data_IF_183876749894
#
_entry.id   IF_183876749894
#
_cell.length_a   1.000
_cell.length_b   1.000
_cell.length_c   1.000
_cell.angle_alpha   90.00
_cell.angle_beta   90.00
_cell.angle_gamma   90.00
#
_symmetry.space_group_name_H-M   'P 1'
#
loop_
_entity.id
_entity.type
_entity.pdbx_description
1 polymer ?
#
# COMPACT_ATOMS: atom_id res chain seq x y z
N UNK A 1 -15.99 -13.47 -5.76
CA UNK A 1 -17.44 -13.25 -5.02
C UNK A 1 -16.70 -12.09 -4.35
N UNK A 2 -16.94 -10.78 -4.32
CA UNK A 2 -16.50 -9.77 -3.58
C UNK A 2 -17.07 -9.72 -2.08
N UNK A 3 -16.73 -9.76 -1.31
CA UNK A 3 -16.83 -10.04 0.26
C UNK A 3 -17.06 -7.91 0.53
N UNK A 4 -18.21 -7.79 0.80
CA UNK A 4 -18.32 -6.33 1.75
C UNK A 4 -17.77 -5.96 2.78
N UNK A 5 -17.03 -5.54 2.58
CA UNK A 5 -15.86 -4.97 4.40
C UNK A 5 -17.42 -4.64 4.76
N UNK A 6 -17.32 -4.93 6.10
CA UNK A 6 -18.31 -4.48 7.45
C UNK A 6 -17.32 -3.60 7.72
N UNK A 7 -17.95 -2.53 8.25
CA UNK A 7 -17.21 -0.96 8.70
C UNK A 7 -17.48 -1.47 9.90
N UNK A 8 -16.75 -2.86 10.83
CA UNK A 8 -16.75 -2.61 12.49
C UNK A 8 -15.74 -1.32 12.90
N UNK A 9 -16.33 -0.96 14.09
CA UNK A 9 -15.71 0.30 14.49
C UNK A 9 -14.52 -0.39 15.45
N UNK A 10 -13.47 -0.03 14.72
CA UNK A 10 -12.02 -0.32 15.13
C UNK A 10 -11.59 -0.07 16.40
N UNK A 11 -11.53 -0.24 17.38
CA UNK A 11 -11.01 0.15 18.36
C UNK A 11 -9.35 0.57 18.31
N UNK A 12 -9.34 2.21 17.81
CA UNK A 12 -8.19 2.44 17.27
C UNK A 12 -6.89 2.32 18.61
N UNK A 13 -6.09 1.88 18.08
CA UNK A 13 -4.64 1.85 18.70
C UNK A 13 -3.57 3.13 18.37
N UNK A 14 -3.76 3.74 19.77
CA UNK A 14 -3.38 5.20 19.83
C UNK A 14 -1.81 5.18 19.04
N UNK A 15 -1.42 5.51 17.64
CA UNK A 15 -0.47 5.39 17.04
C UNK A 15 0.07 6.88 16.83
N UNK A 16 0.55 7.31 17.60
CA UNK A 16 1.19 8.75 18.10
C UNK A 16 1.70 9.49 16.67
N UNK A 17 2.32 8.33 15.80
CA UNK A 17 2.91 9.28 14.82
C UNK A 17 2.44 9.72 13.75
N UNK A 18 0.82 8.63 13.63
CA UNK A 18 -0.08 8.80 12.67
C UNK A 18 -1.11 9.86 12.92
N UNK A 19 -1.05 10.26 14.53
CA UNK A 19 -2.54 11.42 14.53
C UNK A 19 -1.54 13.02 13.90
N UNK A 20 -0.53 13.01 14.41
CA UNK A 20 0.67 13.80 12.93
C UNK A 20 0.99 14.07 12.21
N UNK A 21 0.30 13.17 11.51
CA UNK A 21 1.17 12.86 10.07
C UNK A 21 0.00 13.71 9.04
N UNK A 22 0.48 14.41 8.30
CA UNK A 22 -0.30 15.34 7.27
C UNK A 22 -1.11 14.78 6.61
N UNK A 23 -0.44 13.58 5.95
CA UNK A 23 -0.76 12.72 4.83
C UNK A 23 -2.37 11.42 4.95
N UNK A 24 -2.58 11.49 6.50
CA UNK A 24 -2.78 10.48 7.15
C UNK A 24 -4.14 10.32 6.73
N UNK A 25 -5.43 11.29 6.01
CA UNK A 25 -6.81 11.18 5.30
C UNK A 25 -6.53 11.21 3.87
N UNK A 26 -5.29 11.16 3.09
CA UNK A 26 -5.16 10.90 2.07
C UNK A 26 -5.20 9.40 1.32
N UNK A 27 -6.19 9.47 0.03
CA UNK A 27 -5.96 8.62 -0.31
C UNK A 27 -4.58 8.01 -1.23
N UNK A 28 -3.94 6.75 -1.56
CA UNK A 28 -2.98 6.58 -2.22
C UNK A 28 -3.39 5.87 -3.49
N UNK A 29 -2.23 5.64 -4.19
CA UNK A 29 -2.55 4.65 -5.60
C UNK A 29 -1.36 4.56 -6.24
N UNK A 30 -1.10 3.42 -6.39
CA UNK A 30 -0.27 2.58 -6.83
C UNK A 30 0.23 3.39 -8.64
N UNK A 31 1.23 3.68 -9.06
CA UNK A 31 1.94 4.45 -10.78
C UNK A 31 2.34 3.51 -11.65
N UNK A 32 2.63 2.27 -11.25
CA UNK A 32 3.39 1.28 -12.06
C UNK A 32 2.83 0.11 -11.97
N UNK A 33 3.41 -0.76 -13.87
CA UNK A 33 2.74 -1.76 -13.61
C UNK A 33 3.75 -3.01 -12.76
N UNK A 34 2.92 -4.48 -12.45
CA UNK A 34 3.97 -4.85 -11.74
C UNK A 34 3.19 -6.09 -12.17
N UNK A 35 3.83 -7.20 -11.40
CA UNK A 35 3.23 -8.60 -11.74
C UNK A 35 3.72 -9.78 -10.49
N UNK A 36 3.50 -10.88 -10.86
CA UNK A 36 3.71 -11.99 -9.66
C UNK A 36 5.25 -12.04 -10.00
N UNK A 37 6.20 -12.31 -9.30
CA UNK A 37 7.51 -12.97 -9.07
C UNK A 37 7.52 -14.30 -8.88
N UNK A 38 6.65 -14.42 -7.72
CA UNK A 38 6.37 -16.14 -7.19
C UNK A 38 4.80 -15.98 -6.77
N UNK A 39 4.84 -17.07 -6.45
CA UNK A 39 2.72 -17.31 -5.37
C UNK A 39 2.59 -16.19 -4.49
N UNK A 40 3.99 -15.25 -4.04
CA UNK A 40 3.86 -14.34 -2.94
C UNK A 40 4.83 -13.21 -2.80
N UNK A 41 5.75 -13.20 -3.69
CA UNK A 41 6.42 -12.16 -4.22
C UNK A 41 5.83 -11.47 -5.23
N UNK A 42 6.00 -10.20 -5.48
CA UNK A 42 5.56 -9.21 -6.63
C UNK A 42 6.92 -8.74 -7.07
N UNK A 43 7.05 -7.88 -8.06
CA UNK A 43 8.16 -6.93 -9.11
C UNK A 43 7.09 -6.06 -9.37
N UNK A 44 7.72 -4.80 -9.36
CA UNK A 44 7.24 -3.43 -9.96
C UNK A 44 8.25 -3.23 -11.00
N UNK A 45 7.94 -2.84 -12.27
CA UNK A 45 8.58 -2.08 -13.37
C UNK A 45 8.28 -0.82 -12.78
N UNK A 46 9.80 -0.07 -13.18
CA UNK A 46 9.84 1.63 -12.48
C UNK A 46 11.29 2.13 -13.73
N UNK A 47 11.40 3.15 -13.55
CA UNK A 47 12.45 4.10 -13.97
C UNK A 47 13.28 4.61 -12.82
N UNK A 48 14.36 4.14 -12.17
CA UNK A 48 15.12 5.00 -11.48
C UNK A 48 16.44 5.63 -12.02
N UNK A 49 16.47 7.05 -11.93
CA UNK A 49 17.58 8.10 -12.41
C UNK A 49 17.02 7.60 -14.15
N UNK A 50 16.19 7.27 -14.83
CA UNK A 50 15.87 6.78 -16.15
C UNK A 50 16.25 5.23 -16.46
N UNK A 51 17.18 4.86 -15.77
CA UNK A 51 17.13 3.30 -16.01
C UNK A 51 15.72 2.76 -15.81
N UNK A 52 16.04 1.62 -16.02
CA UNK A 52 14.77 0.91 -16.54
C UNK A 52 15.20 -0.20 -15.06
N UNK A 53 14.05 -0.50 -14.11
CA UNK A 53 14.82 -1.11 -12.63
C UNK A 53 13.52 -1.99 -12.37
N UNK A 54 13.97 -3.33 -11.87
CA UNK A 54 13.11 -3.93 -10.96
C UNK A 54 12.79 -3.67 -10.07
N UNK A 55 11.92 -3.71 -9.14
CA UNK A 55 11.72 -3.21 -7.67
C UNK A 55 10.79 -4.35 -7.26
N UNK A 56 11.82 -5.17 -6.11
CA UNK A 56 11.61 -6.25 -5.32
C UNK A 56 11.26 -5.75 -4.06
N UNK A 57 10.18 -5.80 -3.22
CA UNK A 57 10.05 -5.38 -1.94
C UNK A 57 10.20 -6.63 -0.67
N UNK A 58 10.52 -5.98 0.31
CA UNK A 58 9.75 -6.30 1.61
C UNK A 58 8.33 -6.75 1.76
N UNK A 59 7.66 -7.75 2.80
CA UNK A 59 6.69 -7.97 2.96
C UNK A 59 5.60 -6.49 3.05
N UNK A 60 6.36 -5.84 4.30
CA UNK A 60 5.18 -4.24 4.73
C UNK A 60 5.32 -3.59 3.11
N UNK A 61 6.54 -3.58 2.49
CA UNK A 61 6.44 -3.05 1.42
C UNK A 61 5.72 -3.29 0.28
N UNK A 62 5.69 -4.35 0.26
CA UNK A 62 4.76 -4.74 -0.80
C UNK A 62 3.08 -4.48 -0.92
N UNK A 63 2.61 -5.05 0.67
CA UNK A 63 1.30 -4.87 1.59
C UNK A 63 0.94 -3.53 0.81
N UNK A 64 1.92 -2.42 1.21
CA UNK A 64 1.31 -0.81 1.13
C UNK A 64 1.15 -0.87 -0.43
N UNK A 65 2.20 -1.32 -1.14
CA UNK A 65 2.11 -1.22 -2.71
C UNK A 65 0.44 -1.21 -3.35
N UNK A 66 0.54 -3.07 -2.21
CA UNK A 66 -1.00 -3.59 -3.03
C UNK A 66 -2.38 -3.20 -2.55
N UNK A 67 -2.24 -2.16 -1.76
CA UNK A 67 -3.16 -1.46 -0.81
C UNK A 67 -3.42 -0.36 -1.67
N UNK A 68 -2.24 0.08 -2.68
CA UNK A 68 -2.07 1.58 -2.80
C UNK A 68 -3.50 1.28 -4.17
N UNK A 69 -4.73 0.98 -4.42
CA UNK A 69 -5.80 1.20 -5.29
C UNK A 69 -6.39 2.12 -4.70
N UNK A 70 -6.36 3.51 -3.94
CA UNK A 70 -7.14 4.46 -4.20
C UNK A 70 -8.25 4.30 -3.52
N UNK A 71 -8.78 3.19 -2.93
CA UNK A 71 -10.09 3.07 -2.15
C UNK A 71 -10.08 3.28 -0.51
N UNK A 72 -8.79 3.47 0.22
CA UNK A 72 -8.48 3.48 1.58
C UNK A 72 -7.47 4.44 1.67
N UNK A 73 -7.33 5.17 2.64
CA UNK A 73 -7.22 6.37 3.26
C UNK A 73 -5.57 5.66 4.10
N UNK A 74 -4.31 6.45 4.00
CA UNK A 74 -3.33 5.68 4.92
C UNK A 74 -3.46 5.56 6.28
N UNK A 75 -4.28 6.18 7.09
CA UNK A 75 -4.88 5.82 8.77
C UNK A 75 -5.72 4.35 8.37
N UNK A 76 -6.51 4.02 7.25
CA UNK A 76 -7.01 2.89 7.09
C UNK A 76 -6.05 2.12 6.89
N UNK A 77 -5.07 2.02 6.19
CA UNK A 77 -4.33 1.17 5.50
C UNK A 77 -2.98 0.62 7.21
N UNK A 78 -2.54 1.85 7.91
CA UNK A 78 -2.35 1.49 9.31
C UNK A 78 -3.43 0.30 10.01
N UNK A 79 -4.56 0.55 9.95
CA UNK A 79 -5.65 0.38 10.34
C UNK A 79 -5.46 -1.27 10.42
N UNK A 80 -5.62 -1.74 9.29
CA UNK A 80 -5.13 -2.68 8.50
C UNK A 80 -3.79 -3.66 9.04
N UNK A 81 -3.28 -3.38 8.56
CA UNK A 81 -1.80 -4.00 9.00
C UNK A 81 -1.70 -4.25 10.93
N UNK A 82 -2.01 -3.19 11.50
CA UNK A 82 -3.41 -3.37 12.44
C UNK A 82 -3.37 -5.12 13.18
N UNK A 83 -4.49 -4.93 12.58
CA UNK A 83 -6.02 -5.77 12.84
C UNK A 83 -5.05 -7.69 11.94
N UNK A 84 -4.03 -7.16 11.57
CA UNK A 84 -3.08 -8.42 11.38
C UNK A 84 -2.50 -8.44 12.26
N UNK A 85 -1.52 -8.23 13.07
CA UNK A 85 -1.30 -8.46 14.17
C UNK A 85 -2.05 -9.17 15.44
N UNK A 86 -3.34 -8.13 15.53
CA UNK A 86 -4.31 -8.46 16.02
C UNK A 86 -5.27 -10.18 15.93
N UNK A 87 -5.02 -10.11 15.05
CA UNK A 87 -5.67 -11.83 14.38
C UNK A 87 -4.79 -12.78 14.38
N UNK A 88 -3.60 -12.30 14.49
CA UNK A 88 -2.41 -13.73 14.31
C UNK A 88 -2.27 -13.88 15.85
N UNK A 89 -2.95 -13.06 16.95
CA UNK A 89 -2.47 -12.87 18.63
C UNK A 89 -1.07 -12.51 18.86
N UNK A 90 -0.56 -11.74 17.79
CA UNK A 90 1.15 -11.46 17.91
C UNK A 90 0.50 -10.07 18.35
N UNK A 91 1.86 -9.58 19.10
CA UNK A 91 2.10 -7.99 19.71
C UNK A 91 1.68 -6.89 18.60
N UNK A 92 0.89 -5.69 18.58
CA UNK A 92 1.64 -5.13 17.47
C UNK A 92 2.98 -4.18 18.24
N UNK A 93 3.65 -4.10 17.39
CA UNK A 93 4.77 -3.40 17.32
C UNK A 93 4.90 -1.80 17.58
N UNK A 94 5.20 -1.36 18.82
CA UNK A 94 5.00 0.37 19.09
C UNK A 94 5.06 1.08 18.29
N UNK A 95 5.81 0.95 17.30
CA UNK A 95 6.45 2.25 16.42
C UNK A 95 5.84 1.80 14.53
N UNK A 96 5.04 0.67 14.78
CA UNK A 96 4.06 0.32 13.74
C UNK A 96 4.00 1.30 12.63
N UNK A 97 3.21 2.50 12.57
CA UNK A 97 2.87 3.32 12.39
C UNK A 97 4.34 4.14 11.69
N UNK A 98 5.02 4.77 12.19
CA UNK A 98 6.15 5.38 11.85
C UNK A 98 7.20 4.59 10.78
N UNK A 99 6.79 3.29 10.81
CA UNK A 99 7.69 2.00 9.97
C UNK A 99 7.11 2.10 8.80
N UNK A 100 5.72 1.66 8.87
CA UNK A 100 4.82 2.08 7.72
C UNK A 100 4.29 3.23 6.77
N UNK A 101 4.91 4.43 7.55
CA UNK A 101 4.70 5.70 6.93
C UNK A 101 6.30 5.84 6.43
N UNK A 102 7.23 5.91 7.18
CA UNK A 102 8.07 5.87 6.25
C UNK A 102 8.62 5.20 4.97
N UNK A 103 8.09 3.70 5.02
CA UNK A 103 7.95 3.00 3.46
C UNK A 103 6.89 3.17 2.74
N UNK A 104 6.31 4.05 2.83
CA UNK A 104 5.19 4.70 2.13
C UNK A 104 5.77 6.04 1.36
N UNK A 105 6.72 6.84 2.14
CA UNK A 105 6.58 7.93 1.96
C UNK A 105 8.23 7.81 1.06
N UNK A 106 8.80 6.58 1.64
CA UNK A 106 10.04 6.13 0.68
C UNK A 106 9.95 5.38 -0.69
N UNK A 107 8.51 5.11 -1.44
CA UNK A 107 7.40 4.82 -2.27
C UNK A 107 7.63 6.15 -3.12
N UNK A 108 6.74 7.35 -2.28
CA UNK A 108 6.37 8.07 -2.98
C UNK A 108 7.74 8.87 -3.33
N UNK A 109 8.35 9.23 -2.71
CA UNK A 109 9.75 10.19 -2.58
C UNK A 109 10.86 9.58 -4.21
N UNK A 110 11.10 8.65 -3.42
CA UNK A 110 12.79 7.67 -3.68
C UNK A 110 12.03 7.19 -4.78
N UNK A 111 11.12 5.86 -4.79
CA UNK A 111 10.96 5.41 -6.00
C UNK A 111 9.80 5.51 -6.94
N UNK A 112 8.61 6.44 -6.20
CA UNK A 112 8.28 7.02 -7.30
C UNK A 112 6.78 6.47 -7.94
N UNK A 113 6.39 5.00 -6.74
CA UNK A 113 5.97 4.18 -7.12
C UNK A 113 4.43 3.73 -7.08
N UNK A 114 4.07 5.28 -5.73
CA UNK A 114 2.64 5.54 -5.09
C UNK A 114 2.72 7.11 -5.58
N UNK A 115 1.54 7.06 -5.77
CA UNK A 115 1.21 9.18 -5.63
C UNK A 115 0.12 9.20 -4.19
N UNK A 116 0.10 10.19 -2.96
CA UNK A 116 -0.97 10.58 -2.64
C UNK A 116 -2.04 11.11 -3.96
N UNK A 117 -4.00 11.27 -3.46
CA UNK A 117 -4.84 11.65 -3.58
C UNK A 117 -5.64 12.28 -2.47
N UNK A 118 -6.51 12.99 -3.23
CA UNK A 118 -7.50 13.85 -1.99
C UNK A 118 -8.65 13.39 -2.45
N UNK A 119 -8.85 12.30 -3.20
CA UNK A 119 -10.57 11.30 -3.43
C UNK A 119 -9.91 10.41 -3.76
N UNK A 120 -10.95 9.21 -3.70
CA UNK A 120 -10.94 7.77 -4.20
C UNK A 120 -10.88 7.83 -5.11
N UNK A 121 -10.10 6.81 -5.99
CA UNK A 121 -9.73 7.05 -7.27
C UNK A 121 -9.50 5.96 -7.61
N UNK A 122 -9.75 5.09 -9.02
CA UNK A 122 -10.12 3.95 -9.34
C UNK A 122 -8.97 4.15 -10.41
N UNK A 123 -7.98 3.11 -10.38
CA UNK A 123 -7.24 2.87 -11.18
C UNK A 123 -7.32 2.46 -12.69
N UNK A 124 -6.37 2.51 -13.64
CA UNK A 124 -6.60 2.10 -15.11
C UNK A 124 -6.05 0.12 -14.85
N UNK A 125 -6.64 -0.11 -15.78
CA UNK A 125 -6.64 -1.61 -16.31
C UNK A 125 -5.04 -1.91 -16.06
N UNK A 126 -4.49 -1.44 -16.63
CA UNK A 126 -2.86 -1.59 -16.78
C UNK A 126 -2.16 -1.16 -15.95
N UNK A 127 -2.51 -0.44 -14.64
CA UNK A 127 -2.03 -0.63 -13.27
C UNK A 127 -2.71 -1.35 -12.26
N UNK A 128 -3.82 -1.69 -12.65
CA UNK A 128 -5.11 -2.28 -11.20
C UNK A 128 -4.36 -3.84 -11.14
N UNK A 129 -3.61 -4.17 -12.53
CA UNK A 129 -4.31 -5.73 -12.53
C UNK A 129 -2.77 -6.30 -12.90
N UNK A 130 -2.40 -6.91 -12.77
CA UNK A 130 -0.76 -7.68 -12.86
C UNK A 130 -0.46 -7.85 -14.14
N UNK A 131 0.58 -8.07 -14.54
CA UNK A 131 0.88 -7.59 -16.09
C UNK A 131 0.46 -9.15 -17.06
N UNK A 132 0.50 -10.27 -16.14
CA UNK A 132 -0.15 -10.76 -16.77
C UNK A 132 -1.01 -11.74 -17.27
N UNK A 133 -2.22 -10.86 -16.33
CA UNK A 133 -3.59 -10.60 -16.63
C UNK A 133 -4.17 -9.11 -17.10
N UNK A 134 -3.30 -8.73 -17.71
CA UNK A 134 -3.90 -7.26 -18.69
C UNK A 134 -4.16 -7.67 -19.97
N UNK A 135 -5.12 -7.95 -20.27
CA UNK A 135 -5.62 -7.97 -21.51
C UNK A 135 -5.09 -7.72 -22.66
N UNK A 136 -4.16 -8.35 -24.06
CA UNK A 136 -2.85 -7.87 -24.70
C UNK A 136 -3.76 -6.51 -25.75
N UNK A 137 -3.20 -5.68 -25.56
CA UNK A 137 -4.21 -4.53 -26.62
C UNK A 137 -3.48 -4.92 -28.00
#
# INVERSE_FOLDING_TARGET
>A
MFNKFLKGKHNVIVNEFLLTYSNKDKYFIRTKPWDWLSKKEIYVMSKIDGKPTMITMDFWAQEIFLDADGQITVSEMINVACNQYLKSKTPIPEKLDFVLIQELEHMITQLKIIEFRDQITQLPQNINLPISQQAGT
#
